data_IF_578964021280
#
_entry.id   IF_578964021280
#
_cell.length_a   1.000
_cell.length_b   1.000
_cell.length_c   1.000
_cell.angle_alpha   90.00
_cell.angle_beta   90.00
_cell.angle_gamma   90.00
#
_symmetry.space_group_name_H-M   'P 1'
#
loop_
_entity.id
_entity.type
_entity.pdbx_description
1 polymer ?
#
# COMPACT_ATOMS: atom_id res chain seq x y z
N UNK A 1 6.51 17.67 -8.14
CA UNK A 1 5.81 17.26 -7.19
C UNK A 1 5.65 16.17 -7.48
N UNK A 2 6.03 15.30 -5.88
CA UNK A 2 6.12 14.02 -6.33
C UNK A 2 4.51 13.25 -5.26
N UNK A 3 3.87 12.14 -5.71
CA UNK A 3 2.99 11.94 -5.27
C UNK A 3 3.30 10.84 -4.05
N UNK A 4 2.87 10.79 -2.91
CA UNK A 4 3.02 9.64 -2.01
C UNK A 4 1.50 9.01 -1.66
N UNK A 5 1.18 7.59 -1.61
CA UNK A 5 0.52 6.47 -1.32
C UNK A 5 1.41 5.80 0.21
N UNK A 6 0.21 5.62 0.79
CA UNK A 6 0.38 5.00 2.04
C UNK A 6 -0.50 3.96 2.30
N UNK A 7 -0.07 2.74 2.26
CA UNK A 7 -0.32 1.76 2.70
C UNK A 7 -0.23 1.32 3.83
N UNK A 8 -1.49 1.26 5.03
CA UNK A 8 -1.26 0.90 6.70
C UNK A 8 -2.15 0.00 6.83
N UNK A 9 -1.55 -0.78 7.52
CA UNK A 9 -1.82 -2.25 7.78
C UNK A 9 -1.93 -2.52 9.33
N UNK A 10 -3.14 -3.20 10.23
CA UNK A 10 -2.68 -3.73 11.22
C UNK A 10 -2.01 -4.98 11.16
N UNK A 11 -0.89 -4.93 11.21
CA UNK A 11 0.22 -5.92 11.01
C UNK A 11 -0.13 -6.31 12.61
N UNK A 12 0.35 -7.78 12.90
CA UNK A 12 1.26 -7.90 14.33
C UNK A 12 2.69 -8.31 13.94
N UNK A 13 2.99 -7.92 12.88
CA UNK A 13 4.40 -7.96 11.94
C UNK A 13 5.05 -6.51 12.24
N UNK A 14 6.65 -6.63 12.64
CA UNK A 14 7.28 -5.44 12.41
C UNK A 14 7.79 -4.73 11.27
N UNK A 15 7.71 -3.41 11.29
CA UNK A 15 8.36 -3.08 9.68
C UNK A 15 9.19 -3.85 8.93
N UNK A 16 10.13 -4.20 9.79
CA UNK A 16 11.59 -5.54 9.16
C UNK A 16 10.87 -6.35 8.72
N UNK A 17 9.79 -7.37 9.44
CA UNK A 17 9.33 -8.23 8.75
C UNK A 17 8.32 -8.23 7.32
N UNK A 18 7.50 -7.14 7.77
CA UNK A 18 6.87 -6.33 6.37
C UNK A 18 7.60 -5.99 5.99
N UNK A 19 9.04 -5.49 5.74
CA UNK A 19 9.95 -4.97 4.35
C UNK A 19 10.27 -6.24 4.11
N UNK A 20 10.75 -7.29 4.57
CA UNK A 20 11.32 -8.64 4.37
C UNK A 20 9.99 -9.42 3.00
N UNK A 21 8.87 -9.06 3.47
CA UNK A 21 7.80 -9.77 2.71
C UNK A 21 7.95 -9.08 1.73
N UNK A 22 7.62 -7.75 1.81
CA UNK A 22 7.75 -6.41 0.35
C UNK A 22 8.91 -6.80 -0.73
N UNK A 23 9.78 -6.93 0.13
CA UNK A 23 11.37 -7.33 -0.88
C UNK A 23 11.61 -8.04 -1.43
N UNK A 24 10.34 -9.58 -1.55
CA UNK A 24 10.03 -10.99 -1.44
C UNK A 24 9.36 -10.67 -2.71
N UNK A 25 8.63 -9.50 -2.35
CA UNK A 25 7.79 -9.69 -3.42
C UNK A 25 7.84 -8.79 -4.77
N UNK A 26 8.23 -7.95 -4.29
CA UNK A 26 9.32 -6.49 -5.32
C UNK A 26 10.34 -7.69 -5.65
N UNK A 27 11.04 -7.99 -5.90
CA UNK A 27 12.04 -9.34 -6.43
C UNK A 27 11.34 -10.34 -7.48
N UNK A 28 9.96 -10.96 -7.04
CA UNK A 28 9.49 -11.93 -7.52
C UNK A 28 8.93 -11.44 -8.75
N UNK A 29 8.57 -9.60 -8.56
CA UNK A 29 8.16 -9.00 -9.68
C UNK A 29 8.98 -8.36 -10.68
N UNK A 30 10.44 -8.48 -10.43
CA UNK A 30 11.75 -7.82 -10.83
C UNK A 30 11.42 -6.53 -10.71
N UNK A 31 10.97 -6.27 -9.67
CA UNK A 31 10.74 -4.90 -9.68
C UNK A 31 12.08 -3.80 -8.69
N UNK A 32 12.75 -4.64 -7.64
CA UNK A 32 14.00 -4.79 -7.07
C UNK A 32 15.01 -5.95 -7.42
N UNK A 33 16.17 -5.44 -7.39
CA UNK A 33 17.20 -6.56 -7.75
C UNK A 33 17.67 -7.21 -6.49
N UNK A 34 17.85 -8.06 -7.02
CA UNK A 34 18.23 -9.51 -5.42
C UNK A 34 19.09 -9.28 -4.50
N UNK A 35 20.15 -8.44 -5.18
CA UNK A 35 20.98 -7.84 -4.19
C UNK A 35 20.48 -6.63 -3.02
N UNK A 36 19.38 -6.12 -3.00
CA UNK A 36 18.97 -5.22 -2.07
C UNK A 36 18.78 -5.49 -1.10
N UNK A 37 18.84 -5.65 -0.22
CA UNK A 37 18.88 -6.08 1.29
C UNK A 37 16.91 -5.31 1.99
N UNK A 38 16.73 -5.98 3.07
CA UNK A 38 15.54 -5.89 3.45
C UNK A 38 15.62 -4.46 4.25
N UNK A 39 16.81 -4.33 4.91
CA UNK A 39 17.13 -2.87 5.87
C UNK A 39 17.07 -1.92 4.94
N UNK A 40 17.40 -1.82 3.79
CA UNK A 40 17.56 -0.61 3.39
C UNK A 40 15.63 -0.15 2.83
N UNK A 41 15.25 -0.53 3.08
CA UNK A 41 13.45 -0.77 2.97
C UNK A 41 12.58 -0.06 4.42
N UNK A 42 13.73 -0.42 5.30
CA UNK A 42 13.14 0.16 6.51
C UNK A 42 13.81 1.71 6.99
N UNK A 43 15.14 1.61 6.36
CA UNK A 43 16.46 2.57 6.48
C UNK A 43 15.57 3.89 5.79
N UNK A 44 16.45 3.65 4.67
CA UNK A 44 16.59 5.12 3.71
C UNK A 44 15.72 4.43 2.44
N UNK A 45 15.05 3.89 2.21
CA UNK A 45 14.07 3.27 1.15
C UNK A 45 14.42 2.55 0.20
N UNK A 46 13.76 2.54 -1.08
CA UNK A 46 14.51 2.05 -1.90
C UNK A 46 13.38 2.14 -3.60
N UNK A 47 14.25 2.73 -4.29
CA UNK A 47 13.29 2.95 -5.65
C UNK A 47 13.03 1.43 -6.65
N UNK A 48 11.93 1.27 -7.35
CA UNK A 48 11.75 -0.04 -8.21
C UNK A 48 12.24 0.29 -9.13
N UNK A 49 12.47 -0.34 -9.90
CA UNK A 49 13.14 0.17 -11.69
C UNK A 49 12.25 1.11 -12.13
N UNK A 50 11.06 0.98 -11.61
CA UNK A 50 9.73 2.37 -12.54
C UNK A 50 10.55 3.72 -11.47
N UNK A 51 11.02 4.05 -10.48
CA UNK A 51 11.32 4.90 -9.74
C UNK A 51 10.13 4.85 -8.73
N UNK A 52 9.51 3.99 -8.39
CA UNK A 52 8.61 3.90 -7.48
C UNK A 52 8.88 3.99 -5.94
N UNK A 53 9.60 4.60 -5.27
CA UNK A 53 10.00 4.68 -3.76
C UNK A 53 9.37 4.54 -2.81
N UNK A 54 10.05 3.46 -1.94
CA UNK A 54 9.62 2.48 -1.10
C UNK A 54 9.68 2.86 0.46
N UNK A 55 9.03 2.84 1.27
CA UNK A 55 9.60 3.08 2.66
C UNK A 55 8.88 2.06 3.63
N UNK A 56 8.67 1.31 4.41
CA UNK A 56 8.29 0.32 5.48
C UNK A 56 8.76 1.17 6.91
N UNK A 57 7.62 1.55 7.77
CA UNK A 57 7.86 1.97 9.05
C UNK A 57 7.07 1.87 10.29
N UNK A 58 7.28 1.25 11.57
CA UNK A 58 6.33 1.22 12.36
C UNK A 58 5.79 2.31 12.69
N UNK A 59 4.50 2.47 12.79
CA UNK A 59 3.59 3.43 13.14
C UNK A 59 3.60 3.33 14.64
N UNK A 60 3.55 4.72 15.25
CA UNK A 60 3.44 4.65 16.61
C UNK A 60 1.65 5.14 16.47
N UNK A 61 1.20 4.48 17.46
CA UNK A 61 -0.24 4.69 17.39
C UNK A 61 -0.35 6.34 17.86
N UNK A 62 -1.00 7.56 17.08
CA UNK A 62 -1.41 8.64 17.56
C UNK A 62 -2.95 8.45 17.67
N UNK A 63 -3.19 9.32 18.54
CA UNK A 63 -4.60 9.31 19.04
C UNK A 63 -5.76 9.71 18.04
N UNK A 64 -5.23 10.22 17.50
CA UNK A 64 -5.88 11.86 16.40
C UNK A 64 -5.28 10.68 14.59
N UNK A 65 -5.31 9.18 14.39
CA UNK A 65 -5.06 8.67 13.18
C UNK A 65 -6.47 8.41 12.35
N UNK A 66 -6.67 9.44 11.02
CA UNK A 66 -8.14 9.34 10.53
C UNK A 66 -7.87 7.84 9.99
N UNK A 67 -7.03 6.96 10.14
CA UNK A 67 -7.00 5.33 9.85
C UNK A 67 -7.48 4.92 10.85
N UNK A 68 -7.67 5.42 12.14
CA UNK A 68 -7.91 4.22 13.35
C UNK A 68 -9.77 5.05 13.27
N UNK A 69 -10.24 5.75 12.36
CA UNK A 69 -11.79 5.76 12.27
C UNK A 69 -11.90 5.22 11.42
N UNK A 70 -11.72 4.53 10.22
CA UNK A 70 -12.03 3.76 9.56
C UNK A 70 -11.89 2.12 10.53
N UNK A 71 -11.38 2.11 11.47
CA UNK A 71 -11.79 0.50 12.51
C UNK A 71 -10.42 -0.47 12.22
N UNK A 72 -9.45 0.35 11.40
CA UNK A 72 -8.01 -0.20 11.91
C UNK A 72 -7.10 0.25 12.52
N UNK A 73 -6.60 -0.40 13.12
CA UNK A 73 -5.47 -0.24 14.14
C UNK A 73 -4.15 -0.16 13.46
N UNK A 74 -3.41 1.14 13.13
CA UNK A 74 -1.91 0.93 12.42
C UNK A 74 -1.19 0.36 13.14
N UNK A 75 -0.23 -0.57 12.38
CA UNK A 75 0.88 -0.88 13.04
C UNK A 75 2.52 -0.67 12.24
N UNK A 76 2.08 -0.86 10.99
CA UNK A 76 3.06 -0.54 10.07
C UNK A 76 2.61 0.05 8.90
N UNK A 77 3.15 1.26 7.89
CA UNK A 77 3.00 1.77 7.52
C UNK A 77 4.09 1.39 5.70
N UNK A 78 3.75 1.45 4.94
CA UNK A 78 4.33 1.50 3.76
C UNK A 78 4.18 2.29 2.54
N UNK A 79 4.73 3.00 2.53
CA UNK A 79 5.10 4.48 1.76
C UNK A 79 5.35 3.97 -0.29
N UNK A 80 4.58 4.67 -0.85
CA UNK A 80 5.05 4.61 -2.26
C UNK A 80 4.78 6.19 -2.69
N UNK A 81 5.90 6.32 -3.03
CA UNK A 81 6.55 7.99 -3.49
C UNK A 81 7.16 7.96 -4.73
N UNK A 82 6.54 9.06 -6.02
CA UNK A 82 7.20 8.79 -6.84
C UNK A 82 6.49 10.12 -7.96
N UNK A 83 6.81 10.32 -8.80
CA UNK A 83 6.37 11.62 -9.38
C UNK A 83 5.82 11.62 -10.23
N UNK A 84 5.12 12.84 -11.16
CA UNK A 84 3.76 12.61 -11.68
C UNK A 84 4.24 12.32 -13.58
N UNK A 85 5.56 12.25 -13.61
CA UNK A 85 6.61 11.95 -15.28
C UNK A 85 6.05 10.31 -14.59
N UNK A 86 5.47 9.13 -15.99
CA UNK A 86 5.75 8.53 -15.39
C UNK A 86 4.56 7.42 -14.73
N UNK A 87 3.44 7.95 -14.13
CA UNK A 87 2.74 7.81 -13.06
C UNK A 87 1.82 6.61 -13.46
N UNK A 88 1.59 6.07 -14.53
CA UNK A 88 0.80 4.79 -15.24
C UNK A 88 1.50 3.66 -14.91
N UNK A 89 2.71 3.80 -15.31
CA UNK A 89 3.96 2.37 -14.63
C UNK A 89 4.11 2.18 -13.11
N UNK A 90 4.14 3.84 -12.66
CA UNK A 90 4.04 3.71 -11.31
C UNK A 90 3.40 3.34 -9.91
N UNK A 91 1.59 3.35 -10.70
CA UNK A 91 1.01 2.88 -10.00
C UNK A 91 0.56 1.58 -10.38
N UNK A 92 0.76 1.04 -11.41
CA UNK A 92 1.07 -0.31 -12.01
C UNK A 92 1.71 -1.41 -10.72
N UNK A 93 3.25 -0.63 -10.19
CA UNK A 93 4.22 -1.46 -9.58
C UNK A 93 3.50 -1.16 -8.03
N UNK A 94 2.94 -0.08 -7.54
CA UNK A 94 2.22 0.12 -6.44
C UNK A 94 0.76 -0.82 -6.43
N UNK A 95 0.46 -0.89 -7.51
CA UNK A 95 -1.32 -2.22 -7.48
C UNK A 95 -0.75 -3.36 -7.32
N UNK A 96 0.21 -3.97 -7.57
CA UNK A 96 0.99 -5.26 -8.10
C UNK A 96 1.39 -5.53 -6.50
N UNK A 97 2.45 -4.54 -6.34
CA UNK A 97 2.96 -4.86 -4.45
C UNK A 97 1.61 -4.93 -3.58
N UNK A 98 0.88 -4.06 -3.64
CA UNK A 98 -0.06 -3.76 -2.22
C UNK A 98 -1.10 -5.64 -2.94
N UNK A 99 -1.34 -5.36 -4.43
CA UNK A 99 -2.72 -6.70 -4.28
C UNK A 99 -1.79 -8.13 -4.04
N UNK A 100 -0.21 -8.24 -4.00
CA UNK A 100 0.62 -9.28 -3.64
C UNK A 100 0.47 -9.17 -1.76
N UNK A 101 0.70 -8.44 -1.37
CA UNK A 101 0.56 -8.23 -0.01
C UNK A 101 -0.55 -8.74 0.56
N UNK A 102 -1.95 -7.99 -0.37
CA UNK A 102 -2.57 -8.16 0.74
C UNK A 102 -3.15 -10.05 0.21
N UNK A 103 -2.22 -10.52 -0.91
CA UNK A 103 -2.56 -12.25 -1.08
C UNK A 103 -1.91 -12.87 0.04
N UNK A 104 -0.76 -12.01 0.82
CA UNK A 104 -0.25 -12.61 1.94
C UNK A 104 -0.38 -12.44 3.16
N UNK A 105 -1.30 -11.51 3.38
CA UNK A 105 -1.55 -10.77 4.55
C UNK A 105 -3.18 -10.66 4.78
N UNK A 106 -3.65 -11.50 5.47
CA UNK A 106 -5.45 -11.71 5.73
C UNK A 106 -5.46 -10.39 6.70
N UNK A 107 -4.93 -9.74 7.20
CA UNK A 107 -5.37 -8.17 8.28
C UNK A 107 -5.68 -6.95 7.37
N UNK A 108 -6.46 -6.14 8.63
CA UNK A 108 -6.73 -5.26 7.76
C UNK A 108 -6.41 -4.49 7.45
N UNK A 109 -6.28 -3.31 6.46
CA UNK A 109 -5.42 -3.27 5.55
C UNK A 109 -6.33 -1.13 4.80
N UNK A 110 -5.69 -0.33 4.76
CA UNK A 110 -6.18 0.73 3.69
C UNK A 110 -4.70 1.80 3.06
N UNK A 111 -5.22 1.82 1.60
CA UNK A 111 -4.19 2.45 0.47
C UNK A 111 -4.78 3.68 0.60
N UNK A 112 -3.82 4.65 0.99
CA UNK A 112 -4.70 6.41 0.35
C UNK A 112 -3.78 7.17 -0.29
N UNK A 113 -4.43 8.46 -0.62
CA UNK A 113 -3.29 9.50 -0.93
C UNK A 113 -3.55 10.11 0.25
N UNK A 114 -2.39 10.79 0.57
CA UNK A 114 -2.60 11.89 1.46
C UNK A 114 -3.12 11.91 2.45
N UNK A 115 -4.70 11.36 3.03
CA UNK A 115 -5.63 11.25 3.39
C UNK A 115 -6.84 11.71 2.65
N UNK A 116 -6.39 11.97 1.88
CA UNK A 116 -7.80 12.72 0.95
C UNK A 116 -8.65 12.02 0.02
N UNK A 117 -7.88 10.80 -0.54
CA UNK A 117 -8.50 9.65 -1.02
C UNK A 117 -8.41 8.53 -0.59
N UNK A 118 -9.17 7.42 -0.28
CA UNK A 118 -9.04 5.59 0.15
C UNK A 118 -9.25 5.14 -1.75
N UNK A 119 -7.80 4.31 -1.78
CA UNK A 119 -8.13 3.38 -2.87
C UNK A 119 -8.91 2.18 -2.92
N UNK A 120 -8.38 1.50 -1.32
CA UNK A 120 -8.63 0.56 -1.53
C UNK A 120 -8.83 0.20 0.65
N UNK A 121 -10.01 -0.60 1.04
CA UNK A 121 -10.25 -1.05 2.10
C UNK A 121 -9.99 -2.86 2.20
N UNK A 122 -9.31 -2.67 3.06
CA UNK A 122 -9.69 -4.26 3.57
C UNK A 122 -9.95 -3.95 5.18
N UNK A 123 -10.81 -4.56 5.53
CA UNK A 123 -11.36 -4.73 6.93
C UNK A 123 -12.26 -5.71 6.90
N UNK A 124 -12.18 -6.49 8.09
CA UNK A 124 -12.83 -7.95 8.89
C UNK A 124 -12.98 -8.69 7.61
N UNK A 125 -11.79 -9.22 6.82
CA UNK A 125 -11.56 -9.79 5.76
C UNK A 125 -12.37 -9.85 4.48
N UNK A 126 -13.10 -8.56 4.55
CA UNK A 126 -13.72 -7.79 3.49
C UNK A 126 -12.70 -6.79 2.44
N UNK A 127 -12.85 -7.00 1.36
CA UNK A 127 -11.72 -6.42 0.72
C UNK A 127 -12.87 -5.07 -0.85
N UNK A 128 -12.79 -3.60 -0.38
CA UNK A 128 -13.05 -2.86 -0.63
C UNK A 128 -12.31 -1.91 -1.84
N UNK A 129 -12.94 -1.82 -3.01
CA UNK A 129 -12.15 -0.68 -3.54
C UNK A 129 -12.91 0.64 -4.00
N UNK A 130 -12.20 1.77 -4.23
CA UNK A 130 -13.13 2.96 -4.32
C UNK A 130 -13.93 3.14 -5.68
N UNK A 131 -14.93 3.06 -5.50
CA UNK A 131 -16.03 2.98 -7.21
C UNK A 131 -15.75 4.50 -7.72
N UNK A 132 -15.41 5.82 -7.07
CA UNK A 132 -15.02 7.40 -7.34
C UNK A 132 -13.44 7.70 -8.14
N UNK A 133 -12.81 6.71 -7.99
CA UNK A 133 -11.36 6.65 -8.35
C UNK A 133 -11.35 6.24 -9.84
N UNK A 134 -10.62 7.12 -10.70
CA UNK A 134 -10.40 6.28 -12.34
C UNK A 134 -9.16 5.61 -12.02
N UNK A 135 -8.79 5.80 -10.69
CA UNK A 135 -7.40 4.40 -10.76
C UNK A 135 -7.20 3.35 -10.67
N UNK A 136 -8.64 2.60 -11.02
CA UNK A 136 -8.97 1.16 -10.57
C UNK A 136 -9.50 0.81 -12.21
N UNK A 137 -7.88 0.71 -13.50
CA UNK A 137 -8.19 -0.21 -14.65
C UNK A 137 -8.52 -1.51 -14.71
N UNK A 138 -9.57 -1.92 -15.64
CA UNK A 138 -9.66 -3.12 -15.47
C UNK A 138 -8.44 -4.31 -15.44
N UNK A 139 -7.24 -3.95 -15.82
CA UNK A 139 -6.10 -4.63 -15.69
C UNK A 139 -5.84 -4.59 -14.18
N UNK A 140 -5.35 -3.23 -13.53
CA UNK A 140 -5.54 -3.59 -11.93
C UNK A 140 -6.33 -4.52 -11.29
N UNK A 141 -7.53 -4.20 -11.55
CA UNK A 141 -8.82 -5.05 -11.33
C UNK A 141 -8.44 -6.49 -10.87
N UNK A 142 -7.73 -6.95 -11.80
CA UNK A 142 -7.66 -8.38 -12.23
C UNK A 142 -6.25 -8.61 -11.26
N UNK A 143 -5.83 -7.50 -10.96
CA UNK A 143 -4.37 -8.02 -9.84
C UNK A 143 -4.92 -8.48 -8.76
N UNK A 144 -6.17 -7.80 -8.07
CA UNK A 144 -6.60 -8.21 -6.61
C UNK A 144 -7.47 -9.70 -6.77
N UNK A 145 -7.37 -9.80 -5.24
CA UNK A 145 -7.90 -10.92 -4.79
C UNK A 145 -9.22 -11.03 -5.34
N UNK A 146 -9.98 -12.57 -6.04
CA UNK A 146 -10.96 -12.84 -6.41
C UNK A 146 -12.33 -12.42 -5.70
N UNK A 147 -12.52 -12.49 -4.77
CA UNK A 147 -13.58 -11.26 -3.71
C UNK A 147 -13.28 -10.22 -3.67
N UNK A 148 -13.70 -9.07 -4.46
CA UNK A 148 -13.83 -7.64 -3.74
C UNK A 148 -14.93 -6.67 -4.28
N UNK A 149 -15.68 -5.66 -3.35
CA UNK A 149 -16.71 -5.24 -3.60
C UNK A 149 -15.99 -3.49 -4.21
N UNK A 150 -17.22 -2.99 -4.73
CA UNK A 150 -17.00 -1.69 -4.87
C UNK A 150 -17.70 -0.85 -3.78
N UNK A 151 -17.21 0.59 -3.39
CA UNK A 151 -18.22 1.65 -2.38
C UNK A 151 -17.60 2.79 -2.64
N UNK A 152 -18.15 4.01 -2.33
CA UNK A 152 -17.47 4.82 -2.48
C UNK A 152 -17.01 5.31 -0.67
N UNK A 153 -15.66 4.75 -1.15
CA UNK A 153 -14.22 4.91 0.33
C UNK A 153 -14.10 6.30 0.35
N UNK A 154 -14.18 6.63 2.02
CA UNK A 154 -13.98 8.42 2.11
C UNK A 154 -13.45 8.17 3.54
N UNK A 155 -12.45 9.20 4.04
CA UNK A 155 -12.22 9.41 5.42
C UNK A 155 -13.23 9.70 6.03
N UNK A 156 -13.85 10.08 7.56
CA UNK A 156 -14.74 10.60 8.04
C UNK A 156 -14.24 11.56 8.00
N UNK A 157 -15.27 12.59 7.29
CA UNK A 157 -15.14 14.10 7.81
C UNK A 157 -15.46 14.20 9.30
N UNK A 158 -14.57 15.10 10.32
CA UNK A 158 -15.01 15.61 11.19
C UNK A 158 -16.40 16.85 11.55
#
# INVERSE_FOLDING_TARGET
MAITYTLTLSSPLTADEVAQELLTIAQEQDLLDTSVPADDLTRDGKATIHGTWLKVVDEDLSEDDPVADLGIRPAVSVFFRYKKEGYETQDDDLTKMVASLLKRFAEDAVLHFEYDSIWLLRRNGELLVNDTTEEWTPSRLALLPESFGRATLKFPSD
#
